data_IF_901211904591
#
_entry.id   IF_901211904591
#
_cell.length_a   1.000
_cell.length_b   1.000
_cell.length_c   1.000
_cell.angle_alpha   90.00
_cell.angle_beta   90.00
_cell.angle_gamma   90.00
#
_symmetry.space_group_name_H-M   'P 1'
#
loop_
_entity.id
_entity.type
_entity.pdbx_description
1 polymer ?
#
# COMPACT_ATOMS: atom_id res chain seq x y z
N UNK A 1 -23.97 -46.17 63.14
CA UNK A 1 -24.65 -45.35 61.42
C UNK A 1 -23.97 -44.25 61.54
N UNK A 2 -23.08 -43.76 61.47
CA UNK A 2 -22.47 -42.67 61.40
C UNK A 2 -21.56 -42.39 59.93
N UNK A 3 -20.83 -43.94 59.52
CA UNK A 3 -20.55 -43.91 58.53
C UNK A 3 -20.71 -43.58 57.27
N UNK A 4 -22.13 -43.62 57.02
CA UNK A 4 -22.89 -43.26 55.67
C UNK A 4 -23.30 -42.05 55.72
N UNK A 5 -23.21 -41.10 56.41
CA UNK A 5 -23.55 -39.68 55.80
C UNK A 5 -22.39 -38.91 55.62
N UNK A 6 -21.23 -39.13 56.18
CA UNK A 6 -20.22 -38.33 55.47
C UNK A 6 -19.56 -38.78 54.24
N UNK A 7 -20.35 -39.58 53.50
CA UNK A 7 -19.91 -40.02 52.03
C UNK A 7 -20.43 -39.22 50.82
N UNK A 8 -22.08 -39.29 51.42
CA UNK A 8 -23.11 -38.68 50.71
C UNK A 8 -22.65 -37.09 50.51
N UNK A 9 -22.42 -36.19 51.61
CA UNK A 9 -22.00 -34.93 51.66
C UNK A 9 -20.85 -34.52 50.47
N UNK A 10 -19.72 -35.48 51.14
CA UNK A 10 -18.59 -34.94 49.83
C UNK A 10 -19.10 -35.54 48.41
N UNK A 11 -19.50 -36.30 48.04
CA UNK A 11 -20.11 -36.49 47.09
C UNK A 11 -21.06 -34.93 46.15
N UNK A 12 -22.07 -34.80 46.98
CA UNK A 12 -22.88 -33.22 46.89
C UNK A 12 -21.65 -32.14 46.76
N UNK A 13 -20.56 -31.67 47.45
CA UNK A 13 -19.68 -30.57 47.31
C UNK A 13 -18.78 -31.22 45.85
N UNK A 14 -18.47 -32.00 45.43
CA UNK A 14 -18.05 -32.03 44.11
C UNK A 14 -18.61 -32.11 42.69
N UNK A 15 -20.44 -31.78 42.67
CA UNK A 15 -20.86 -31.57 42.01
C UNK A 15 -21.16 -30.19 42.29
N UNK A 16 -21.05 -29.44 42.85
CA UNK A 16 -21.32 -28.01 43.08
C UNK A 16 -20.14 -26.86 42.24
N UNK A 17 -18.91 -27.75 42.11
CA UNK A 17 -17.70 -27.07 41.88
C UNK A 17 -17.29 -27.12 39.76
N UNK A 18 -18.27 -28.09 39.70
CA UNK A 18 -17.84 -28.05 38.02
C UNK A 18 -18.66 -27.41 37.03
N UNK A 19 -20.34 -26.33 37.65
CA UNK A 19 -21.05 -25.01 36.80
C UNK A 19 -20.49 -23.68 36.76
N UNK A 20 -18.79 -23.72 37.67
CA UNK A 20 -18.76 -22.12 37.58
C UNK A 20 -17.70 -22.00 36.22
N UNK A 21 -17.68 -22.40 35.51
CA UNK A 21 -16.60 -22.68 34.53
C UNK A 21 -16.98 -22.29 32.76
N UNK A 22 -18.41 -22.06 32.66
CA UNK A 22 -19.26 -21.83 31.41
C UNK A 22 -19.05 -19.94 31.59
N UNK A 23 -17.69 -18.99 31.46
CA UNK A 23 -17.94 -18.14 30.62
C UNK A 23 -17.56 -17.91 29.63
N UNK A 24 -18.95 -17.68 29.27
CA UNK A 24 -19.24 -17.04 27.93
C UNK A 24 -17.97 -16.37 27.67
N UNK A 25 -16.89 -16.76 26.55
CA UNK A 25 -16.02 -16.22 25.81
C UNK A 25 -16.81 -15.05 25.40
N UNK A 26 -17.39 -13.74 25.39
CA UNK A 26 -17.95 -12.62 24.79
C UNK A 26 -16.85 -12.56 23.58
N UNK A 27 -17.58 -13.08 22.08
CA UNK A 27 -16.91 -13.08 21.03
C UNK A 27 -16.84 -11.53 20.85
N UNK A 28 -15.77 -10.59 20.69
CA UNK A 28 -15.44 -9.37 20.79
C UNK A 28 -16.02 -9.23 19.43
N UNK A 29 -17.39 -8.04 18.69
CA UNK A 29 -17.60 -8.60 17.96
C UNK A 29 -16.44 -7.03 17.32
N UNK A 30 -15.87 -6.38 16.44
CA UNK A 30 -15.23 -5.55 16.10
C UNK A 30 -15.07 -3.98 16.05
N UNK A 31 -15.05 -3.62 16.89
CA UNK A 31 -15.32 -2.00 17.51
C UNK A 31 -14.91 -0.99 16.24
N UNK A 32 -16.04 -0.21 16.30
CA UNK A 32 -16.43 1.14 15.34
C UNK A 32 -15.41 2.28 16.06
N UNK A 33 -14.38 2.36 15.57
CA UNK A 33 -13.55 3.44 16.14
C UNK A 33 -13.85 5.19 15.53
N UNK A 34 -14.19 5.11 14.58
CA UNK A 34 -14.80 6.40 13.55
C UNK A 34 -15.59 5.96 12.50
N UNK A 35 -16.24 6.95 12.50
CA UNK A 35 -17.28 7.05 10.86
C UNK A 35 -17.25 8.45 9.94
N UNK A 36 -16.98 7.98 8.89
CA UNK A 36 -16.93 9.41 7.89
C UNK A 36 -17.52 9.45 6.95
N UNK A 37 -19.06 10.64 6.85
CA UNK A 37 -19.74 10.06 6.40
C UNK A 37 -21.13 9.16 6.08
N UNK A 38 -21.08 7.93 5.74
CA UNK A 38 -22.08 6.74 5.15
C UNK A 38 -21.11 5.76 5.83
N UNK A 39 -19.55 5.97 5.47
CA UNK A 39 -18.45 4.98 5.98
C UNK A 39 -18.24 4.49 7.22
N UNK A 40 -18.27 3.31 8.00
CA UNK A 40 -17.36 3.02 9.22
C UNK A 40 -16.01 2.47 9.15
N UNK A 41 -15.20 2.57 9.94
CA UNK A 41 -13.60 2.25 10.19
C UNK A 41 -13.83 1.73 11.79
N UNK A 42 -13.16 0.31 11.30
CA UNK A 42 -13.10 -0.61 12.40
C UNK A 42 -11.91 -0.84 12.77
N UNK A 43 -11.69 -1.35 14.53
CA UNK A 43 -10.59 -1.19 14.69
C UNK A 43 -9.71 -2.09 13.99
N UNK A 44 -9.65 -3.21 13.59
CA UNK A 44 -9.26 -4.49 12.54
C UNK A 44 -8.69 -3.98 11.59
N UNK A 45 -9.59 -2.90 11.12
CA UNK A 45 -8.77 -2.20 9.59
C UNK A 45 -7.97 -1.39 10.07
N UNK A 46 -8.19 -0.15 11.10
CA UNK A 46 -6.04 0.19 12.14
C UNK A 46 -5.67 -0.11 11.75
N UNK A 47 -5.68 -1.02 13.32
CA UNK A 47 -4.73 -2.58 13.24
C UNK A 47 -3.68 -2.69 12.34
N UNK A 48 -4.42 -3.48 11.04
CA UNK A 48 -4.15 -3.91 9.85
C UNK A 48 -3.51 -3.16 9.09
N UNK A 49 -3.93 -1.60 8.81
CA UNK A 49 -3.00 -0.49 7.98
C UNK A 49 -1.72 -0.34 8.92
N UNK A 50 -2.00 0.06 10.24
CA UNK A 50 -0.76 0.41 11.40
C UNK A 50 0.09 -0.54 11.23
N UNK A 51 0.19 -2.12 10.77
CA UNK A 51 0.98 -3.12 10.41
C UNK A 51 1.50 -3.33 8.97
N UNK A 52 0.82 -2.98 8.18
CA UNK A 52 1.54 -2.58 7.06
C UNK A 52 2.16 -1.42 6.38
N UNK A 53 1.89 -0.10 7.21
CA UNK A 53 2.75 0.92 7.43
C UNK A 53 4.21 0.56 7.97
N UNK A 54 4.15 -0.02 9.26
CA UNK A 54 5.32 -0.61 9.66
C UNK A 54 6.42 -1.44 9.49
N UNK A 55 5.30 -2.75 9.03
CA UNK A 55 6.36 -3.31 7.56
C UNK A 55 7.16 -2.72 6.80
N UNK A 56 6.42 -1.70 6.11
CA UNK A 56 6.70 -1.11 4.92
C UNK A 56 8.16 0.19 5.03
N UNK A 57 7.67 0.69 6.04
CA UNK A 57 9.03 1.30 6.99
C UNK A 57 10.23 0.72 7.43
N UNK A 58 10.23 -0.26 7.91
CA UNK A 58 11.07 -1.11 8.42
C UNK A 58 11.85 -1.89 7.00
N UNK A 59 10.96 -1.72 6.02
CA UNK A 59 11.75 -2.59 5.00
C UNK A 59 12.75 -1.26 3.93
N UNK A 60 11.73 0.03 4.31
CA UNK A 60 12.71 0.91 4.22
C UNK A 60 13.75 1.64 4.50
N UNK A 61 13.59 0.72 5.46
CA UNK A 61 14.96 1.62 7.37
C UNK A 61 14.24 3.12 7.71
N UNK A 62 13.25 3.51 7.68
CA UNK A 62 13.10 4.38 7.99
C UNK A 62 12.02 4.45 9.40
N UNK A 63 12.12 5.29 10.52
CA UNK A 63 11.72 4.94 11.72
C UNK A 63 11.01 6.58 11.47
N UNK A 64 9.77 5.95 12.15
CA UNK A 64 9.05 7.35 12.55
C UNK A 64 8.13 7.15 14.35
N UNK A 65 8.68 8.53 14.63
CA UNK A 65 7.86 9.01 16.19
C UNK A 65 7.00 8.83 16.13
N UNK A 66 5.88 9.20 15.66
CA UNK A 66 3.96 8.85 15.37
C UNK A 66 4.01 7.23 15.43
N UNK A 67 3.06 7.50 16.52
CA UNK A 67 1.70 6.03 16.73
C UNK A 67 1.43 5.28 15.59
N UNK A 68 1.74 4.42 14.80
CA UNK A 68 1.69 4.13 13.29
C UNK A 68 -0.06 3.86 13.41
N UNK A 69 -0.77 3.74 14.79
CA UNK A 69 -2.43 3.20 14.56
C UNK A 69 -3.32 4.66 14.58
N UNK A 70 -2.60 5.74 15.03
CA UNK A 70 -2.67 7.21 15.26
C UNK A 70 -2.84 7.56 13.48
N UNK A 71 -1.57 7.40 13.03
CA UNK A 71 -1.32 7.59 11.35
C UNK A 71 -2.12 6.89 10.50
N UNK A 72 -2.25 5.46 10.71
CA UNK A 72 -3.39 4.59 9.92
C UNK A 72 -5.08 4.62 10.00
N UNK A 73 -5.15 5.56 11.27
CA UNK A 73 -6.28 6.38 11.52
C UNK A 73 -6.79 7.04 10.67
N UNK A 74 -5.77 8.56 10.85
CA UNK A 74 -5.74 9.52 10.15
C UNK A 74 -5.66 9.26 8.09
N UNK A 75 -4.76 8.30 8.03
CA UNK A 75 -5.33 7.41 6.32
C UNK A 75 -6.27 6.97 6.36
N UNK A 76 -6.75 6.47 6.89
CA UNK A 76 -7.92 5.48 6.27
C UNK A 76 -9.49 6.47 6.42
N UNK A 77 -9.52 7.93 7.93
CA UNK A 77 -10.23 8.64 7.55
C UNK A 77 -10.31 9.54 6.43
N UNK A 78 -9.00 10.13 6.02
CA UNK A 78 -8.57 10.99 4.73
C UNK A 78 -9.35 9.93 3.64
N UNK A 79 -9.09 8.52 3.21
CA UNK A 79 -9.74 7.62 1.97
C UNK A 79 -10.95 7.51 2.28
N UNK A 80 -11.17 7.50 3.25
CA UNK A 80 -13.25 7.38 3.44
C UNK A 80 -13.93 8.92 2.89
N UNK A 81 -13.17 9.52 3.49
CA UNK A 81 -13.71 10.96 3.57
C UNK A 81 -13.47 11.48 1.70
N UNK A 82 -12.27 11.04 0.69
CA UNK A 82 -12.08 11.07 -0.17
C UNK A 82 -12.96 10.70 -0.87
N UNK A 83 -13.69 8.85 -0.86
CA UNK A 83 -14.11 8.48 -1.14
C UNK A 83 -15.79 8.73 -1.17
N UNK A 84 -16.15 9.33 -0.05
CA UNK A 84 -17.60 9.92 -0.11
C UNK A 84 -17.57 11.20 -0.73
N UNK A 85 -16.61 12.28 -1.05
CA UNK A 85 -16.69 13.35 -1.77
C UNK A 85 -16.77 12.60 -3.29
N UNK A 86 -16.17 12.01 -4.12
CA UNK A 86 -16.12 10.96 -5.12
C UNK A 86 -17.36 10.84 -5.28
N UNK A 87 -18.09 10.45 -4.43
CA UNK A 87 -19.31 10.18 -4.89
C UNK A 87 -20.70 11.02 -4.91
N UNK A 88 -20.18 11.79 -4.29
CA UNK A 88 -20.88 13.03 -4.40
C UNK A 88 -20.59 14.02 -5.66
N UNK A 89 -19.59 14.26 -6.14
CA UNK A 89 -19.06 14.77 -7.51
C UNK A 89 -19.10 14.00 -8.64
N UNK A 90 -19.37 12.46 -8.20
CA UNK A 90 -19.74 11.39 -9.44
C UNK A 90 -18.74 11.58 -10.17
N UNK A 91 -17.74 11.11 -9.71
CA UNK A 91 -16.24 10.76 -10.25
C UNK A 91 -16.39 9.27 -10.89
N UNK A 92 -15.62 9.41 -12.22
CA UNK A 92 -15.74 8.12 -12.88
C UNK A 92 -14.90 7.06 -12.61
N UNK A 93 -14.60 6.26 -12.29
CA UNK A 93 -13.48 5.08 -12.69
C UNK A 93 -14.09 3.74 -13.36
N UNK A 94 -13.16 3.26 -13.77
CA UNK A 94 -12.66 2.40 -14.83
C UNK A 94 -13.13 0.87 -13.50
N UNK A 95 -14.47 0.62 -13.78
CA UNK A 95 -15.04 -0.92 -13.60
C UNK A 95 -14.09 -2.01 -14.32
N UNK A 96 -13.74 -2.16 -15.25
CA UNK A 96 -13.18 -3.06 -15.72
C UNK A 96 -11.50 -3.38 -15.78
N UNK A 97 -10.62 -2.60 -15.05
CA UNK A 97 -9.51 -2.13 -15.08
C UNK A 97 -9.60 -2.79 -13.51
N UNK A 98 -10.70 -2.22 -12.57
CA UNK A 98 -10.81 -3.18 -11.56
C UNK A 98 -11.61 -4.48 -11.14
N UNK A 99 -12.18 -4.69 -12.06
CA UNK A 99 -12.36 -6.18 -12.24
C UNK A 99 -11.13 -7.28 -12.89
N UNK A 100 -10.21 -6.91 -13.23
CA UNK A 100 -8.97 -7.05 -13.83
C UNK A 100 -8.10 -7.48 -12.90
N UNK A 101 -7.87 -6.51 -12.10
CA UNK A 101 -6.86 -5.96 -11.04
C UNK A 101 -7.53 -7.10 -9.83
N UNK A 102 -8.53 -7.45 -9.54
CA UNK A 102 -9.03 -8.19 -8.39
C UNK A 102 -8.89 -9.57 -8.83
N UNK A 103 -9.10 -10.05 -10.52
CA UNK A 103 -8.67 -11.09 -10.98
C UNK A 103 -7.50 -11.36 -10.46
N UNK A 104 -6.71 -10.78 -10.89
CA UNK A 104 -5.02 -11.17 -11.09
C UNK A 104 -4.62 -11.41 -9.08
N UNK A 105 -5.28 -10.72 -8.59
CA UNK A 105 -4.87 -10.85 -7.64
C UNK A 105 -5.59 -12.03 -7.02
N UNK A 106 -6.09 -12.49 -6.64
CA UNK A 106 -7.06 -13.42 -6.28
C UNK A 106 -6.55 -14.86 -6.78
N UNK A 107 -6.06 -14.65 -8.63
CA UNK A 107 -5.47 -15.83 -8.65
C UNK A 107 -4.22 -15.91 -8.14
N UNK A 108 -3.23 -14.97 -8.28
CA UNK A 108 -2.03 -14.51 -7.03
C UNK A 108 -2.05 -15.31 -5.88
N UNK A 109 -3.03 -15.04 -5.50
CA UNK A 109 -3.34 -15.62 -3.42
C UNK A 109 -3.44 -17.36 -3.82
N UNK A 110 -4.33 -17.61 -5.02
CA UNK A 110 -4.68 -19.03 -4.81
C UNK A 110 -2.94 -19.65 -5.24
N UNK A 111 -2.37 -19.50 -6.39
CA UNK A 111 -1.05 -19.94 -5.94
C UNK A 111 0.00 -19.93 -5.24
N UNK A 112 0.02 -18.74 -4.68
CA UNK A 112 0.65 -18.75 -3.35
C UNK A 112 0.51 -19.61 -1.69
N UNK A 113 -1.09 -20.22 -2.09
CA UNK A 113 -1.51 -21.07 -0.96
C UNK A 113 -1.68 -22.42 -1.87
N UNK A 114 -1.78 -22.48 -3.01
CA UNK A 114 -1.46 -23.58 -3.65
C UNK A 114 -3.29 -24.41 -3.78
N UNK A 115 -3.85 -23.70 -3.61
CA UNK A 115 -5.29 -24.13 -3.92
C UNK A 115 -6.29 -23.50 -3.47
N UNK A 116 -7.80 -23.39 -4.30
CA UNK A 116 -8.91 -22.42 -3.52
C UNK A 116 -9.43 -23.08 -2.20
N UNK A 117 -9.36 -24.28 -1.96
CA UNK A 117 -9.41 -24.67 -0.19
C UNK A 117 -8.93 -24.26 0.53
N UNK A 118 -7.67 -24.50 0.26
CA UNK A 118 -6.60 -24.27 1.14
C UNK A 118 -7.06 -22.37 1.52
N UNK A 119 -7.23 -21.35 0.32
CA UNK A 119 -7.22 -20.33 0.43
C UNK A 119 -8.55 -19.95 1.33
N UNK A 120 -9.59 -20.61 1.15
CA UNK A 120 -10.68 -20.26 1.80
C UNK A 120 -10.58 -21.16 3.18
N UNK A 121 -10.19 -21.65 3.18
CA UNK A 121 -10.09 -22.43 5.17
C UNK A 121 -8.80 -21.54 5.41
N UNK A 122 -7.79 -20.72 5.05
CA UNK A 122 -6.94 -19.23 5.68
C UNK A 122 -7.93 -17.99 6.07
N UNK A 123 -8.84 -17.72 5.06
CA UNK A 123 -9.38 -16.73 5.24
C UNK A 123 -11.13 -17.25 5.91
N UNK A 124 -11.47 -18.34 6.35
CA UNK A 124 -12.82 -18.55 6.48
C UNK A 124 -13.98 -18.16 6.21
N UNK A 125 -13.77 -17.87 4.95
CA UNK A 125 -14.95 -17.73 3.66
C UNK A 125 -14.55 -18.02 2.28
N UNK A 126 -15.47 -18.05 1.74
CA UNK A 126 -15.69 -18.94 0.18
C UNK A 126 -14.74 -17.71 -0.60
N UNK A 127 -14.24 -18.25 -2.16
CA UNK A 127 -13.73 -17.58 -2.48
C UNK A 127 -14.76 -16.34 -3.20
N UNK A 128 -15.52 -16.33 -3.51
CA UNK A 128 -16.73 -15.83 -3.94
C UNK A 128 -16.73 -14.38 -3.14
N UNK A 129 -16.80 -15.03 -1.62
CA UNK A 129 -16.63 -13.41 -0.56
C UNK A 129 -15.04 -12.68 -0.92
N UNK A 130 -14.32 -13.19 -1.12
CA UNK A 130 -13.02 -12.88 -0.93
C UNK A 130 -13.02 -12.16 -2.16
N UNK A 131 -13.53 -12.47 -3.43
CA UNK A 131 -13.23 -11.52 -4.62
C UNK A 131 -14.15 -9.99 -4.67
N UNK A 132 -15.41 -10.50 -3.70
CA UNK A 132 -15.94 -9.59 -3.64
C UNK A 132 -15.58 -8.35 -2.83
N UNK A 133 -15.28 -8.81 -1.22
CA UNK A 133 -14.77 -7.72 -0.66
C UNK A 133 -13.19 -7.20 -0.68
N UNK A 134 -13.02 -7.85 -1.78
CA UNK A 134 -11.37 -6.78 -2.58
C UNK A 134 -11.85 -6.13 -3.93
N UNK A 135 -13.04 -6.70 -4.48
CA UNK A 135 -13.69 -5.72 -5.80
C UNK A 135 -14.09 -4.23 -4.69
N UNK A 136 -14.28 -4.70 -3.73
CA UNK A 136 -14.98 -3.38 -3.15
C UNK A 136 -14.22 -2.59 -2.63
N UNK A 137 -12.90 -3.28 -1.86
CA UNK A 137 -11.86 -2.28 -1.72
C UNK A 137 -11.12 -1.41 -2.28
N UNK A 138 -10.89 -2.31 -3.48
CA UNK A 138 -10.23 -1.56 -4.73
C UNK A 138 -11.17 -0.35 -5.40
N UNK A 139 -12.70 -0.60 -5.47
CA UNK A 139 -13.26 0.13 -6.04
C UNK A 139 -13.49 1.42 -4.86
N UNK A 140 -13.36 1.15 -3.80
CA UNK A 140 -13.10 2.93 -3.24
C UNK A 140 -11.81 3.64 -2.61
N UNK A 141 -10.40 2.49 -3.26
CA UNK A 141 -9.65 3.35 -3.17
C UNK A 141 -9.63 4.31 -4.95
N UNK A 142 -9.92 3.44 -5.50
CA UNK A 142 -9.51 3.70 -6.62
C UNK A 142 -10.89 5.07 -6.70
N UNK A 143 -11.84 5.25 -6.56
CA UNK A 143 -12.67 6.54 -6.04
C UNK A 143 -11.88 7.64 -5.16
N UNK A 144 -11.26 7.29 -4.21
CA UNK A 144 -10.58 7.70 -3.54
C UNK A 144 -9.02 8.55 -4.18
N UNK A 145 -8.63 7.87 -4.92
CA UNK A 145 -7.21 8.10 -5.33
C UNK A 145 -7.52 9.38 -7.10
N UNK A 146 -8.69 9.47 -7.45
CA UNK A 146 -8.76 9.78 -8.56
C UNK A 146 -9.74 10.99 -8.08
N UNK A 147 -10.30 11.29 -6.86
CA UNK A 147 -11.16 12.21 -6.49
C UNK A 147 -9.50 13.07 -5.45
N UNK A 148 -8.46 12.25 -5.40
CA UNK A 148 -7.35 13.06 -4.68
C UNK A 148 -6.70 13.67 -6.16
N UNK A 149 -6.76 13.33 -7.24
CA UNK A 149 -5.61 13.83 -8.27
C UNK A 149 -6.78 14.78 -8.86
N UNK A 150 -8.41 14.65 -8.47
CA UNK A 150 -9.24 15.78 -9.23
C UNK A 150 -8.78 17.36 -8.35
N UNK A 151 -8.64 16.70 -6.86
CA UNK A 151 -8.28 18.41 -6.54
C UNK A 151 -6.77 18.60 -6.36
N UNK A 152 -5.93 17.07 -6.47
CA UNK A 152 -4.77 18.14 -6.94
C UNK A 152 -4.10 18.61 -8.10
N UNK A 153 -4.91 18.09 -9.31
CA UNK A 153 -4.72 18.76 -10.64
C UNK A 153 -4.69 20.81 -10.82
N UNK A 154 -6.13 20.89 -9.19
CA UNK A 154 -6.29 22.28 -9.77
C UNK A 154 -5.28 22.97 -9.06
N UNK A 155 -4.34 22.43 -8.85
CA UNK A 155 -3.21 23.18 -7.41
C UNK A 155 -2.34 23.40 -8.89
N UNK A 156 -1.59 24.64 -8.96
CA UNK A 156 -1.18 25.77 -9.86
C UNK A 156 0.31 25.76 -8.81
N UNK A 157 1.44 25.15 -9.06
CA UNK A 157 2.56 25.58 -8.42
C UNK A 157 3.79 26.85 -9.32
N UNK A 158 3.82 27.41 -8.66
CA UNK A 158 4.55 28.60 -9.30
C UNK A 158 6.11 28.65 -9.05
N UNK A 159 6.81 29.03 -9.80
CA UNK A 159 8.72 28.82 -9.34
C UNK A 159 8.87 29.36 -8.15
N UNK A 160 8.38 30.34 -7.94
CA UNK A 160 8.46 31.84 -6.85
C UNK A 160 8.04 30.48 -5.35
N UNK A 161 7.40 29.76 -5.35
CA UNK A 161 6.91 28.84 -4.52
C UNK A 161 7.66 27.81 -4.16
N UNK A 162 8.09 26.78 -5.07
CA UNK A 162 9.30 26.23 -5.05
C UNK A 162 10.75 26.51 -4.64
N UNK A 163 11.46 28.02 -5.25
CA UNK A 163 12.28 28.26 -4.60
C UNK A 163 12.01 28.86 -3.32
N UNK A 164 10.79 29.33 -2.73
CA UNK A 164 10.75 29.17 -0.86
C UNK A 164 10.86 27.98 -0.31
N UNK A 165 9.86 26.89 -0.79
CA UNK A 165 10.10 25.73 -0.09
C UNK A 165 11.28 25.09 -0.11
N UNK A 166 12.40 25.01 -1.15
CA UNK A 166 13.56 25.13 -1.52
C UNK A 166 14.30 25.42 -0.15
N UNK A 167 14.32 26.94 0.10
CA UNK A 167 14.69 27.85 1.18
C UNK A 167 14.26 27.36 2.77
N UNK A 168 13.33 26.96 2.96
CA UNK A 168 12.68 26.47 4.03
C UNK A 168 13.40 25.48 4.51
N UNK A 169 13.49 24.28 3.86
CA UNK A 169 14.11 23.23 3.74
C UNK A 169 15.66 23.12 4.54
N UNK A 170 15.95 22.27 5.60
CA UNK A 170 17.53 22.72 6.44
C UNK A 170 18.82 22.15 5.74
N UNK A 171 19.35 22.56 5.26
CA UNK A 171 20.65 22.69 4.36
C UNK A 171 20.98 21.10 4.63
N UNK A 172 21.19 20.13 5.63
CA UNK A 172 21.38 19.06 6.52
C UNK A 172 20.32 17.94 5.66
N UNK A 173 19.63 18.10 5.72
CA UNK A 173 18.17 17.34 5.17
C UNK A 173 18.43 17.26 3.93
N UNK A 174 18.93 18.07 2.91
CA UNK A 174 19.12 18.25 1.44
C UNK A 174 19.71 16.82 0.81
N UNK A 175 19.06 16.33 -0.24
CA UNK A 175 20.27 14.81 -0.56
C UNK A 175 21.16 15.67 -1.39
N UNK A 176 22.45 14.69 -1.32
CA UNK A 176 23.83 14.83 -1.60
C UNK A 176 23.90 14.48 -3.14
N UNK A 177 23.81 15.32 -3.93
CA UNK A 177 23.50 14.99 -5.54
C UNK A 177 25.04 15.24 -5.92
N UNK A 178 25.77 13.81 -6.38
CA UNK A 178 27.11 13.53 -7.08
C UNK A 178 27.02 14.85 -8.60
N UNK A 179 28.08 15.02 -8.28
CA UNK A 179 28.54 15.99 -9.80
C UNK A 179 28.42 15.27 -10.84
N UNK A 180 27.44 15.92 -11.84
CA UNK A 180 27.40 14.83 -13.19
C UNK A 180 27.70 16.09 -14.19
N UNK A 181 28.90 15.19 -14.90
CA UNK A 181 29.75 16.34 -16.05
C UNK A 181 28.47 15.80 -17.55
N UNK A 182 28.07 16.44 -18.20
CA UNK A 182 27.91 16.67 -19.08
C UNK A 182 28.99 16.74 -20.54
N UNK A 183 29.39 15.85 -21.25
CA UNK A 183 30.27 16.67 -22.29
C UNK A 183 30.03 15.90 -23.41
N UNK A 184 30.03 16.92 -24.59
CA UNK A 184 29.81 16.37 -26.36
C UNK A 184 31.21 16.71 -26.47
N UNK A 185 31.36 15.58 -27.50
CA UNK A 185 32.97 15.37 -28.16
C UNK A 185 32.13 15.60 -29.82
N UNK A 186 32.78 16.32 -30.43
CA UNK A 186 32.47 16.67 -32.03
C UNK A 186 33.82 15.68 -32.70
N UNK A 187 33.76 14.37 -33.41
CA UNK A 187 34.50 13.75 -33.85
C UNK A 187 34.42 14.21 -35.54
N UNK A 188 35.40 14.44 -36.08
CA UNK A 188 35.11 15.07 -37.63
C UNK A 188 36.11 14.22 -38.15
N UNK A 189 35.72 13.35 -39.08
CA UNK A 189 36.62 12.70 -39.74
C UNK A 189 37.00 13.20 -41.33
N UNK A 190 37.97 13.54 -41.21
CA UNK A 190 38.35 13.74 -42.66
C UNK A 190 38.09 12.73 -43.39
N UNK A 191 37.18 13.62 -44.92
CA UNK A 191 36.83 12.95 -46.22
C UNK A 191 38.24 12.61 -46.87
N UNK A 192 37.84 11.28 -46.96
CA UNK A 192 38.25 9.67 -47.09
C UNK A 192 40.12 9.89 -47.52
N UNK A 193 40.70 9.14 -46.68
CA UNK A 193 42.23 8.48 -46.59
C UNK A 193 42.40 8.34 -48.25
N UNK A 194 41.81 7.88 -49.03
CA UNK A 194 42.09 7.33 -50.23
C UNK A 194 41.94 8.45 -51.48
N UNK A 195 41.72 9.50 -50.89
CA UNK A 195 41.55 11.31 -51.87
C UNK A 195 42.65 11.08 -51.96
N UNK A 196 43.06 11.19 -50.21
CA UNK A 196 44.89 11.81 -49.97
C UNK A 196 45.98 11.60 -50.65
N UNK A 197 45.63 10.16 -50.33
CA UNK A 197 46.84 8.93 -50.97
C UNK A 197 46.21 9.40 -52.77
N UNK A 198 45.46 9.64 -53.13
CA UNK A 198 45.64 9.56 -54.73
C UNK A 198 46.23 10.49 -54.97
N UNK A 199 45.99 12.31 -54.29
CA UNK A 199 46.23 13.36 -54.54
C UNK A 199 47.80 13.54 -54.40
N UNK A 200 48.38 12.68 -53.34
CA UNK A 200 50.04 12.33 -53.22
C UNK A 200 50.53 11.45 -53.90
N UNK A 201 49.82 10.82 -54.81
CA UNK A 201 50.35 9.67 -55.37
C UNK A 201 50.74 10.13 -56.77
N UNK A 202 49.32 11.44 -57.59
CA UNK A 202 49.39 12.09 -58.40
C UNK A 202 50.46 13.18 -59.04
N UNK A 203 50.60 13.72 -57.34
CA UNK A 203 51.70 14.67 -57.32
C UNK A 203 53.18 14.22 -57.59
N UNK A 204 52.97 12.79 -57.27
CA UNK A 204 54.96 12.07 -57.00
C UNK A 204 55.06 11.65 -58.33
N UNK A 205 53.68 11.59 -58.85
CA UNK A 205 53.94 11.05 -60.71
C UNK A 205 54.60 12.43 -61.38
N UNK A 206 54.09 13.94 -61.39
CA UNK A 206 54.08 14.50 -61.79
C UNK A 206 55.40 15.40 -61.83
N UNK A 207 56.16 14.95 -60.15
CA UNK A 207 57.83 15.53 -60.10
C UNK A 207 58.47 14.60 -60.74
N UNK A 208 58.22 13.63 -61.94
CA UNK A 208 59.23 12.57 -62.40
C UNK A 208 58.89 12.77 -64.05
#
# INVERSE_FOLDING_TARGET
MLKKGMLGAAFALLVAGAGAFAQKQQVMLDKVVAVVGSSSILHSEVAEYARQLTAQRRAEGYTSDRDPMNEALEALMTQKLLFNQAQIDSVKINAGDIASHVEEQVQNMIEAEGSIPRLEAKHHMAIFNIRENMRQRYEEQSYASSMQNEVVSKVAVIPGEVERFYKSIDKDSLPTIAEQYVYAQITRFPKSITQAKQRTRERLLDMR
#
